data_IF_521797502488
#
_entry.id   IF_521797502488
#
_cell.length_a   1.000
_cell.length_b   1.000
_cell.length_c   1.000
_cell.angle_alpha   90.00
_cell.angle_beta   90.00
_cell.angle_gamma   90.00
#
_symmetry.space_group_name_H-M   'P 1'
#
loop_
_entity.id
_entity.type
_entity.pdbx_description
1 polymer ?
#
# COMPACT_ATOMS: atom_id res chain seq x y z
N UNK A 1 -21.89 14.34 18.25
CA UNK A 1 -20.56 14.39 18.14
C UNK A 1 -19.60 13.05 19.17
N UNK A 2 -19.73 12.35 18.82
CA UNK A 2 -19.25 11.01 19.43
C UNK A 2 -18.46 10.10 18.61
N UNK A 3 -18.42 10.00 17.76
CA UNK A 3 -18.18 8.54 16.82
C UNK A 3 -16.87 8.77 16.04
N UNK A 4 -15.90 9.53 15.46
CA UNK A 4 -15.18 9.85 14.80
C UNK A 4 -14.17 9.70 15.77
N UNK A 5 -14.04 10.22 17.40
CA UNK A 5 -12.91 9.38 17.91
C UNK A 5 -12.48 8.12 18.53
N UNK A 6 -13.65 7.15 18.02
CA UNK A 6 -13.70 6.07 18.03
C UNK A 6 -12.79 4.97 17.58
N UNK A 7 -12.48 5.06 15.96
CA UNK A 7 -12.25 4.58 15.08
C UNK A 7 -10.57 4.70 14.70
N UNK A 8 -10.25 5.97 14.85
CA UNK A 8 -8.63 6.44 14.40
C UNK A 8 -8.18 5.92 16.12
N UNK A 9 -9.24 5.78 17.25
CA UNK A 9 -8.64 5.52 17.95
C UNK A 9 -8.10 3.75 18.47
N UNK A 10 -9.14 2.96 17.27
CA UNK A 10 -8.77 1.54 17.65
C UNK A 10 -7.60 1.13 16.77
N UNK A 11 -7.09 1.44 15.26
CA UNK A 11 -5.33 1.23 15.03
C UNK A 11 -4.47 2.14 15.35
N UNK A 12 -5.22 3.33 16.63
CA UNK A 12 -3.80 3.81 17.21
C UNK A 12 -3.68 3.33 18.64
N UNK A 13 -4.89 2.83 19.11
CA UNK A 13 -5.23 1.76 20.27
C UNK A 13 -4.56 0.81 19.93
N UNK A 14 -4.65 0.13 18.88
CA UNK A 14 -3.42 -1.38 18.87
C UNK A 14 -2.32 -0.77 17.93
N UNK A 15 -1.97 0.00 17.70
CA UNK A 15 -0.72 0.77 17.85
C UNK A 15 0.06 0.85 18.98
N UNK A 16 -0.65 1.56 19.98
CA UNK A 16 -0.18 2.09 21.19
C UNK A 16 -0.05 0.93 22.21
N UNK A 17 -1.36 -0.34 22.22
CA UNK A 17 -1.03 -1.45 23.23
C UNK A 17 0.16 -2.41 22.71
N UNK A 18 0.30 -2.29 21.64
CA UNK A 18 1.25 -3.12 20.66
C UNK A 18 2.86 -2.51 21.20
N UNK A 19 2.66 -1.63 21.63
CA UNK A 19 4.21 -0.28 21.78
C UNK A 19 4.62 -1.11 23.14
N UNK A 20 3.28 -1.09 23.79
CA UNK A 20 4.01 -1.27 25.54
C UNK A 20 4.21 -2.54 26.44
N UNK A 21 4.24 -4.01 25.31
CA UNK A 21 3.73 -4.96 25.71
C UNK A 21 4.97 -6.40 24.88
N UNK A 22 5.98 -7.07 25.16
CA UNK A 22 6.67 -7.74 24.25
C UNK A 22 6.16 -8.62 24.10
N UNK A 23 5.33 -9.22 25.19
CA UNK A 23 4.58 -10.38 24.63
C UNK A 23 3.11 -11.09 23.88
N UNK A 24 2.62 -9.73 23.36
CA UNK A 24 1.61 -9.27 22.48
C UNK A 24 1.81 -9.65 21.29
N UNK A 25 3.37 -9.29 20.30
CA UNK A 25 3.56 -10.13 19.42
C UNK A 25 4.38 -11.42 18.66
N UNK A 26 3.74 -12.26 19.73
CA UNK A 26 3.62 -13.66 19.04
C UNK A 26 2.39 -14.22 18.56
N UNK A 27 0.94 -12.93 18.55
CA UNK A 27 -0.03 -13.37 18.39
C UNK A 27 -0.13 -12.82 17.07
N UNK A 28 0.68 -11.88 16.55
CA UNK A 28 -0.30 -11.07 15.43
C UNK A 28 0.96 -10.80 14.61
N UNK A 29 0.62 -11.51 13.16
CA UNK A 29 1.45 -11.12 12.34
C UNK A 29 1.26 -10.10 11.27
N UNK A 30 1.80 -9.16 10.90
CA UNK A 30 1.08 -8.07 9.78
C UNK A 30 1.49 -8.69 8.17
N UNK A 31 3.03 -9.81 8.31
CA UNK A 31 3.51 -10.08 6.76
C UNK A 31 2.01 -11.53 6.51
N UNK A 32 1.11 -12.00 7.45
CA UNK A 32 0.26 -13.20 7.67
C UNK A 32 -1.36 -12.06 7.31
N UNK A 33 -1.47 -10.80 7.63
CA UNK A 33 -2.73 -9.79 7.37
C UNK A 33 -2.46 -9.77 5.79
N UNK A 34 -1.29 -9.18 5.26
CA UNK A 34 -0.81 -8.67 4.25
C UNK A 34 -1.06 -10.02 3.18
N UNK A 35 -0.16 -11.24 3.56
CA UNK A 35 -0.65 -12.44 2.36
C UNK A 35 -1.91 -12.92 2.46
N UNK A 36 -2.14 -13.16 3.53
CA UNK A 36 -4.09 -13.36 3.70
C UNK A 36 -5.05 -12.63 3.08
N UNK A 37 -4.29 -11.31 2.19
CA UNK A 37 -5.07 -11.24 1.34
C UNK A 37 -5.18 -11.84 -0.13
N UNK A 38 -3.74 -12.04 0.10
CA UNK A 38 -3.68 -12.38 -1.47
C UNK A 38 -3.68 -14.06 -2.19
N UNK A 39 -3.79 -14.76 -0.97
CA UNK A 39 -4.15 -16.14 -0.86
C UNK A 39 -4.45 -16.75 0.26
N UNK A 40 -5.07 -18.09 0.50
CA UNK A 40 -5.70 -18.76 1.58
C UNK A 40 -4.06 -18.69 2.45
N UNK A 41 -4.20 -18.81 3.69
CA UNK A 41 -3.13 -19.07 4.51
C UNK A 41 -3.79 -19.86 5.92
N UNK A 42 -3.21 -21.15 6.55
CA UNK A 42 -3.29 -21.41 7.67
C UNK A 42 -3.20 -20.64 9.01
N UNK A 43 -3.54 -21.29 9.94
CA UNK A 43 -3.12 -20.79 11.82
C UNK A 43 -1.53 -21.15 11.57
N UNK A 44 -1.17 -22.04 11.16
CA UNK A 44 0.20 -22.46 11.22
C UNK A 44 0.70 -21.60 10.57
N UNK A 45 0.46 -21.51 9.20
CA UNK A 45 1.30 -19.99 8.93
C UNK A 45 1.31 -18.73 9.60
N UNK A 46 0.17 -18.31 10.17
CA UNK A 46 0.53 -17.20 10.92
C UNK A 46 1.13 -17.67 12.10
N UNK A 47 1.49 -18.31 12.76
CA UNK A 47 2.40 -18.42 13.71
C UNK A 47 3.86 -18.44 13.21
N UNK A 48 4.43 -19.20 12.07
CA UNK A 48 5.28 -19.15 11.61
C UNK A 48 5.68 -17.80 11.11
N UNK A 49 4.91 -16.80 10.53
CA UNK A 49 5.28 -15.31 10.00
C UNK A 49 5.24 -14.55 11.15
N UNK A 50 4.45 -14.99 12.24
CA UNK A 50 4.96 -13.99 13.75
C UNK A 50 6.41 -14.24 13.91
N UNK A 51 6.80 -15.37 14.22
CA UNK A 51 7.93 -15.49 14.93
C UNK A 51 8.99 -15.10 13.83
N UNK A 52 8.68 -15.15 12.21
CA UNK A 52 9.85 -14.80 11.36
C UNK A 52 9.83 -13.32 11.16
N UNK A 53 8.79 -12.72 11.47
CA UNK A 53 9.02 -11.00 11.74
C UNK A 53 9.54 -10.41 13.30
N UNK A 54 10.11 -9.31 12.53
CA UNK A 54 11.61 -9.07 13.43
C UNK A 54 10.44 -8.01 14.62
N UNK A 55 10.81 -7.13 15.34
CA UNK A 55 10.26 -5.86 16.05
C UNK A 55 10.35 -4.32 14.66
N UNK A 56 9.04 -3.83 15.05
CA UNK A 56 8.82 -2.52 14.36
C UNK A 56 10.14 -1.48 14.29
N UNK A 57 10.29 -0.96 13.02
CA UNK A 57 11.55 -0.05 13.19
C UNK A 57 11.07 1.31 12.57
N UNK A 58 10.37 2.75 13.84
CA UNK A 58 10.09 3.69 13.42
C UNK A 58 11.26 4.54 12.89
N UNK A 59 10.63 5.31 11.90
CA UNK A 59 11.38 6.25 10.56
C UNK A 59 10.87 7.63 10.52
N UNK A 60 11.71 8.33 10.38
CA UNK A 60 10.84 10.22 9.96
C UNK A 60 10.59 10.08 8.47
N UNK A 61 10.36 10.92 8.27
CA UNK A 61 9.92 11.21 6.85
C UNK A 61 11.21 11.13 6.32
N UNK A 62 11.66 11.31 4.99
CA UNK A 62 12.67 11.73 4.37
C UNK A 62 14.19 10.52 4.46
N UNK A 63 13.67 9.94 5.80
CA UNK A 63 14.79 8.63 5.58
C UNK A 63 14.31 7.58 4.73
N UNK A 64 15.97 7.35 4.60
CA UNK A 64 16.00 6.02 3.49
C UNK A 64 15.34 4.28 4.31
N UNK A 65 14.69 4.11 3.19
CA UNK A 65 14.14 3.11 4.40
C UNK A 65 15.32 1.59 4.30
N UNK A 66 15.36 1.72 2.84
CA UNK A 66 16.00 0.68 1.73
C UNK A 66 16.58 1.08 0.85
N UNK A 67 18.02 0.79 0.63
CA UNK A 67 18.58 0.27 -0.81
C UNK A 67 19.50 -0.87 -1.05
N UNK A 68 20.46 -0.85 -1.89
CA UNK A 68 21.80 -1.93 -2.41
C UNK A 68 22.21 -2.49 -1.07
N UNK A 69 22.43 -1.52 -0.16
CA UNK A 69 23.34 -2.03 1.38
C UNK A 69 22.38 -2.03 2.10
N UNK A 70 21.46 -0.82 3.10
CA UNK A 70 20.56 -0.51 3.83
C UNK A 70 19.27 -1.82 3.42
N UNK A 71 19.02 -2.71 4.87
CA UNK A 71 18.43 -3.26 4.55
C UNK A 71 17.99 -4.42 3.53
N UNK A 72 19.23 -4.69 2.46
CA UNK A 72 18.76 -5.45 1.08
C UNK A 72 18.51 -6.96 1.35
N UNK A 73 18.34 -7.55 2.75
CA UNK A 73 18.62 -9.00 3.04
C UNK A 73 17.19 -8.73 3.85
N UNK A 74 16.15 -8.17 3.67
CA UNK A 74 15.13 -7.64 4.11
C UNK A 74 13.83 -7.64 3.14
N UNK A 75 12.37 -8.45 3.69
CA UNK A 75 11.61 -8.02 3.21
C UNK A 75 10.78 -6.95 4.32
N UNK A 76 10.65 -5.71 4.09
CA UNK A 76 9.95 -4.39 5.03
C UNK A 76 8.57 -4.44 4.66
N UNK A 77 7.55 -4.80 5.69
CA UNK A 77 6.07 -4.40 5.52
C UNK A 77 5.86 -2.81 6.32
N UNK A 78 5.32 -2.36 5.27
CA UNK A 78 4.70 -0.78 5.90
C UNK A 78 3.58 -1.07 6.79
N UNK A 79 3.65 -0.45 8.43
CA UNK A 79 2.63 -0.92 9.51
C UNK A 79 2.05 0.40 9.08
N UNK A 80 2.67 1.52 8.85
CA UNK A 80 2.02 2.71 9.65
C UNK A 80 3.00 3.99 8.32
N UNK A 81 2.55 4.73 8.04
CA UNK A 81 2.75 5.93 7.07
C UNK A 81 3.06 5.56 5.79
N UNK A 82 3.65 6.41 5.02
CA UNK A 82 3.60 6.25 3.43
C UNK A 82 5.36 6.26 2.77
N UNK A 83 5.87 5.34 1.91
CA UNK A 83 6.87 5.57 1.57
C UNK A 83 6.98 5.65 -0.20
N UNK A 84 7.74 5.74 -0.73
CA UNK A 84 8.44 5.44 -2.32
C UNK A 84 9.40 5.47 -2.54
N UNK A 85 9.55 4.44 -3.83
CA UNK A 85 10.69 3.86 -4.82
C UNK A 85 11.02 4.94 -5.23
N UNK A 86 12.42 5.47 -5.41
CA UNK A 86 12.51 6.43 -5.84
C UNK A 86 13.97 6.22 -6.60
N UNK A 87 14.30 6.86 -8.07
CA UNK A 87 15.43 6.49 -8.94
C UNK A 87 15.87 7.65 -8.96
N UNK A 88 17.42 8.21 -9.04
CA UNK A 88 18.25 9.40 -9.21
C UNK A 88 18.64 9.67 -10.60
N UNK A 89 18.01 10.49 -11.34
CA UNK A 89 19.19 10.26 -13.02
C UNK A 89 20.31 10.94 -13.16
N UNK A 90 20.88 10.34 -14.09
CA UNK A 90 22.26 10.77 -14.28
C UNK A 90 22.12 12.66 -14.09
N UNK A 91 21.22 13.23 -14.58
CA UNK A 91 21.36 14.97 -14.01
C UNK A 91 20.94 15.32 -12.32
N UNK A 92 20.39 14.30 -11.89
CA UNK A 92 20.49 14.59 -9.92
C UNK A 92 19.12 14.37 -9.76
N UNK A 93 18.03 14.38 -10.80
CA UNK A 93 16.26 14.56 -10.46
C UNK A 93 16.18 13.25 -10.43
N UNK A 94 15.52 13.77 -8.88
CA UNK A 94 14.48 12.26 -8.46
C UNK A 94 13.17 12.12 -9.20
N UNK A 95 13.19 10.88 -9.41
CA UNK A 95 12.17 10.11 -10.30
C UNK A 95 11.10 9.14 -9.28
N UNK A 96 9.78 9.68 -8.93
CA UNK A 96 9.18 8.35 -7.97
C UNK A 96 8.80 6.88 -9.38
N UNK A 97 9.07 6.43 -8.36
CA UNK A 97 8.94 5.03 -8.99
C UNK A 97 7.21 4.34 -8.92
N UNK A 98 7.36 4.06 -7.32
CA UNK A 98 6.19 3.79 -6.93
C UNK A 98 5.79 4.23 -5.50
N UNK A 99 5.16 3.98 -4.91
CA UNK A 99 4.02 4.35 -3.83
C UNK A 99 3.85 3.06 -3.18
N UNK A 100 4.25 3.23 -1.83
CA UNK A 100 3.77 2.15 -0.57
C UNK A 100 2.72 2.87 0.73
N UNK A 101 2.26 2.35 0.90
CA UNK A 101 0.88 2.60 1.87
C UNK A 101 1.15 1.64 2.98
N UNK A 102 0.70 1.82 4.09
CA UNK A 102 0.26 0.95 5.02
C UNK A 102 -0.58 -0.85 4.27
N UNK A 103 0.17 -1.85 4.64
CA UNK A 103 -0.49 -3.10 4.61
C UNK A 103 0.53 -3.60 2.87
N UNK A 104 1.54 -2.44 2.75
CA UNK A 104 2.56 -3.03 1.38
C UNK A 104 3.49 -3.54 2.00
N UNK A 105 4.32 -4.01 1.52
CA UNK A 105 6.07 -4.77 1.23
C UNK A 105 6.42 -4.57 0.11
N UNK A 106 7.90 -3.71 0.59
CA UNK A 106 8.92 -3.36 0.16
C UNK A 106 9.69 -4.53 0.13
N UNK A 107 10.25 -4.43 -0.92
CA UNK A 107 11.15 -6.09 -1.61
C UNK A 107 10.88 -7.09 -2.15
N UNK A 108 9.39 -7.01 -2.53
CA UNK A 108 8.68 -8.24 -3.11
C UNK A 108 9.53 -8.33 -4.83
N UNK A 109 9.92 -7.34 -5.33
CA UNK A 109 9.49 -7.32 -6.89
C UNK A 109 11.13 -7.71 -7.14
N UNK A 110 12.30 -7.48 -6.10
CA UNK A 110 13.43 -7.16 -5.90
C UNK A 110 14.28 -8.68 -4.92
N UNK A 111 13.41 -9.77 -4.65
CA UNK A 111 13.25 -10.88 -3.39
C UNK A 111 15.00 -11.08 -3.90
N UNK A 112 14.76 -11.87 -5.27
CA UNK A 112 16.05 -12.54 -5.59
C UNK A 112 17.19 -11.96 -6.90
N UNK A 113 16.61 -10.61 -7.41
CA UNK A 113 17.27 -10.28 -7.90
C UNK A 113 18.26 -9.55 -7.34
N UNK A 114 19.80 -9.92 -7.36
CA UNK A 114 20.82 -8.99 -6.91
C UNK A 114 20.55 -7.30 -7.76
N UNK A 115 19.61 -7.25 -8.05
CA UNK A 115 19.61 -6.13 -9.59
C UNK A 115 19.43 -4.45 -8.87
N UNK A 116 19.25 -3.90 -9.96
CA UNK A 116 19.21 -2.21 -9.22
C UNK A 116 17.91 -1.84 -8.01
N UNK A 117 18.35 -1.79 -7.01
CA UNK A 117 17.69 -1.14 -6.11
C UNK A 117 17.20 0.23 -6.20
N UNK A 118 15.72 0.14 -6.45
CA UNK A 118 15.30 1.67 -6.28
C UNK A 118 15.70 2.55 -4.61
N UNK A 119 15.83 3.44 -4.50
CA UNK A 119 15.80 3.90 -3.23
C UNK A 119 14.82 4.01 -2.42
N UNK A 120 14.15 3.60 -1.37
CA UNK A 120 12.77 3.40 -0.75
C UNK A 120 13.43 4.24 0.23
N UNK A 121 12.29 5.65 0.19
CA UNK A 121 12.31 6.82 1.28
C UNK A 121 10.88 6.60 1.74
N UNK A 122 10.80 7.27 3.35
CA UNK A 122 9.68 7.53 3.92
C UNK A 122 9.30 8.86 3.26
N UNK A 123 7.71 9.36 2.88
CA UNK A 123 6.94 10.48 2.79
C UNK A 123 6.60 10.82 3.61
N UNK A 124 6.37 10.26 4.58
CA UNK A 124 5.57 10.50 6.09
C UNK A 124 6.65 9.57 7.35
N UNK A 125 6.71 10.30 8.21
CA UNK A 125 6.67 9.40 9.57
C UNK A 125 5.78 8.01 9.42
N UNK A 126 6.11 7.08 9.85
CA UNK A 126 5.92 5.76 9.93
C UNK A 126 7.02 4.41 10.76
N UNK A 127 6.16 3.35 10.68
CA UNK A 127 6.57 2.49 10.94
C UNK A 127 6.58 1.47 10.19
N UNK A 128 7.72 0.31 10.35
CA UNK A 128 8.27 -0.99 8.96
C UNK A 128 8.44 -2.07 10.01
N UNK A 129 8.04 -3.08 9.40
CA UNK A 129 8.36 -4.02 10.08
C UNK A 129 9.29 -5.16 9.05
N UNK A 130 10.59 -5.53 9.54
CA UNK A 130 11.48 -6.42 8.86
C UNK A 130 10.95 -8.00 9.29
N UNK A 131 11.05 -8.31 8.10
CA UNK A 131 11.31 -10.14 8.11
C UNK A 131 12.65 -10.41 7.19
N UNK A 132 13.35 -11.48 7.49
CA UNK A 132 14.82 -11.50 6.80
C UNK A 132 14.40 -12.76 5.84
N UNK A 133 14.92 -11.96 4.64
CA UNK A 133 14.21 -12.79 3.50
C UNK A 133 15.13 -14.62 3.68
N UNK A 134 15.85 -15.35 3.92
CA UNK A 134 16.81 -16.32 4.28
C UNK A 134 15.66 -16.96 4.61
N UNK A 135 14.92 -16.56 6.14
CA UNK A 135 14.53 -17.18 7.07
C UNK A 135 12.65 -17.45 6.29
N UNK A 136 12.18 -16.51 5.80
CA UNK A 136 11.00 -16.58 4.98
C UNK A 136 11.37 -18.04 3.64
N UNK A 137 12.73 -17.96 3.34
CA UNK A 137 12.66 -19.21 1.94
C UNK A 137 12.94 -20.25 2.70
N UNK A 138 13.31 -20.43 4.01
CA UNK A 138 13.31 -21.55 4.63
C UNK A 138 11.93 -22.21 5.13
N UNK A 139 11.19 -21.08 5.02
CA UNK A 139 9.51 -21.56 5.46
C UNK A 139 8.94 -21.91 4.08
N UNK A 140 9.27 -21.28 3.16
CA UNK A 140 8.35 -21.78 1.83
C UNK A 140 8.75 -22.64 1.54
N UNK A 141 10.12 -23.50 1.78
CA UNK A 141 10.71 -24.50 1.53
C UNK A 141 9.92 -25.71 2.35
N UNK A 142 9.18 -25.67 3.56
CA UNK A 142 8.11 -26.30 4.31
C UNK A 142 6.56 -26.14 3.82
N UNK A 143 6.38 -25.34 3.34
CA UNK A 143 5.07 -24.81 3.06
C UNK A 143 4.66 -24.21 1.30
N UNK A 144 4.41 -24.71 0.73
CA UNK A 144 3.87 -24.11 -0.39
C UNK A 144 3.18 -22.79 -0.51
N UNK A 145 1.79 -23.22 0.33
CA UNK A 145 1.07 -21.68 0.51
C UNK A 145 1.34 -20.93 0.68
N UNK A 146 2.67 -20.88 1.05
CA UNK A 146 3.32 -19.04 1.55
C UNK A 146 3.80 -18.83 0.06
N UNK A 147 4.39 -19.76 -0.11
CA UNK A 147 5.25 -19.60 -2.21
C UNK A 147 3.95 -18.62 -3.04
N UNK A 148 2.68 -19.36 -2.77
CA UNK A 148 1.11 -19.09 -3.45
C UNK A 148 1.04 -17.58 -3.21
N UNK A 149 0.88 -16.96 -1.85
CA UNK A 149 0.87 -15.85 -0.95
C UNK A 149 1.94 -15.19 -1.33
N UNK A 150 3.22 -15.08 -1.77
CA UNK A 150 3.95 -14.07 -1.45
C UNK A 150 3.89 -14.29 -3.02
N UNK A 151 3.42 -14.96 -3.97
CA UNK A 151 3.41 -14.51 -5.76
C UNK A 151 2.36 -13.99 -5.49
N UNK A 152 1.29 -13.89 -5.56
CA UNK A 152 0.14 -13.36 -5.36
C UNK A 152 0.13 -12.02 -5.07
N UNK A 153 0.90 -11.67 -3.83
CA UNK A 153 0.72 -10.49 -3.37
C UNK A 153 2.31 -9.75 -4.65
N UNK A 154 3.00 -10.39 -4.78
CA UNK A 154 3.63 -10.02 -6.18
C UNK A 154 3.23 -9.52 -6.88
N UNK A 155 2.36 -10.51 -7.93
CA UNK A 155 1.56 -10.11 -9.30
C UNK A 155 0.45 -8.96 -8.86
N UNK A 156 -0.05 -8.73 -7.41
CA UNK A 156 -0.50 -7.66 -7.29
C UNK A 156 0.14 -6.10 -7.14
N UNK A 157 1.40 -6.12 -6.79
CA UNK A 157 1.92 -5.03 -7.21
C UNK A 157 2.49 -4.37 -8.73
N UNK A 158 2.57 -5.57 -9.18
CA UNK A 158 3.33 -5.55 -10.47
C UNK A 158 2.25 -5.28 -11.36
N UNK A 159 0.35 -5.52 -11.23
CA UNK A 159 -0.80 -4.94 -11.87
C UNK A 159 -0.99 -3.41 -11.73
N UNK A 160 -0.85 -3.04 -10.20
CA UNK A 160 -0.72 -1.87 -10.10
C UNK A 160 0.00 -0.97 -10.42
N UNK A 161 0.96 -1.54 -11.07
CA UNK A 161 2.26 -0.84 -11.78
C UNK A 161 1.90 -1.07 -13.45
N UNK A 162 1.49 -1.67 -13.71
CA UNK A 162 0.95 -1.78 -15.26
C UNK A 162 -0.47 -0.92 -15.39
N UNK A 163 -1.34 -1.09 -14.27
CA UNK A 163 -2.21 -0.22 -14.76
C UNK A 163 -1.81 1.13 -14.73
N UNK A 164 -0.99 1.86 -14.05
CA UNK A 164 -0.43 3.17 -13.87
C UNK A 164 0.57 3.43 -15.25
N UNK A 165 1.00 2.64 -15.39
CA UNK A 165 1.60 2.46 -16.99
C UNK A 165 0.99 2.94 -17.67
N UNK A 166 -0.20 2.18 -18.02
CA UNK A 166 -1.30 2.18 -18.97
C UNK A 166 -1.92 3.74 -18.70
N UNK A 167 -2.35 4.04 -17.72
CA UNK A 167 -3.26 5.72 -17.57
C UNK A 167 -1.53 6.32 -17.78
N UNK A 168 -0.80 6.55 -17.96
CA UNK A 168 0.15 7.52 -18.29
C UNK A 168 0.71 7.70 -19.66
N UNK A 169 -0.21 6.41 -20.02
CA UNK A 169 -0.02 6.30 -22.19
C UNK A 169 -1.49 7.06 -22.45
N UNK A 170 -2.14 6.40 -21.84
CA UNK A 170 -3.48 6.53 -22.37
C UNK A 170 -4.13 7.61 -21.99
N UNK A 171 -4.21 8.05 -20.78
CA UNK A 171 -5.14 9.09 -20.33
C UNK A 171 -4.93 10.88 -20.46
N UNK A 172 -5.83 11.56 -20.43
CA UNK A 172 -4.82 12.97 -19.54
C UNK A 172 -4.53 13.19 -18.40
N UNK A 173 -4.51 14.14 -18.47
CA UNK A 173 -3.75 14.59 -16.85
C UNK A 173 -5.14 14.66 -15.85
N UNK A 174 -6.33 14.97 -16.24
CA UNK A 174 -7.06 15.41 -14.91
C UNK A 174 -7.96 13.76 -14.68
N UNK A 175 -7.78 12.51 -15.85
CA UNK A 175 -8.08 11.09 -15.54
C UNK A 175 -7.10 10.47 -15.27
N UNK A 176 -5.84 10.78 -15.46
CA UNK A 176 -4.34 10.61 -14.67
C UNK A 176 -5.02 10.53 -12.73
N UNK A 177 -5.57 11.90 -13.20
CA UNK A 177 -5.31 12.08 -10.89
C UNK A 177 -6.55 11.37 -10.94
N UNK A 178 -7.85 11.38 -11.51
CA UNK A 178 -8.84 10.81 -10.92
C UNK A 178 -8.03 9.58 -10.82
N UNK A 179 -7.88 8.36 -11.38
CA UNK A 179 -7.13 7.11 -11.35
C UNK A 179 -6.64 7.14 -10.31
N UNK A 180 -5.69 7.75 -10.22
CA UNK A 180 -4.56 7.73 -8.50
C UNK A 180 -5.39 7.94 -7.52
N UNK A 181 -6.33 8.87 -7.51
CA UNK A 181 -7.32 9.21 -6.01
C UNK A 181 -8.22 7.75 -5.97
N UNK A 182 -9.02 7.19 -7.00
CA UNK A 182 -9.63 5.97 -6.77
C UNK A 182 -8.36 4.68 -6.53
N UNK A 183 -7.25 4.85 -7.18
CA UNK A 183 -6.51 3.67 -6.80
C UNK A 183 -6.32 4.04 -5.13
N UNK A 184 -5.57 5.07 -4.86
CA UNK A 184 -5.28 4.86 -2.76
C UNK A 184 -6.41 4.75 -2.24
N UNK A 185 -7.84 5.56 -2.72
CA UNK A 185 -9.27 4.86 -1.76
C UNK A 185 -9.10 3.77 -1.29
N UNK A 186 -9.32 2.80 -2.84
CA UNK A 186 -9.53 1.76 -2.81
C UNK A 186 -8.49 0.75 -2.03
N UNK A 187 -6.88 1.16 -2.05
CA UNK A 187 -5.96 0.28 -1.94
C UNK A 187 -6.19 0.66 0.38
N UNK A 188 -6.55 1.93 0.62
CA UNK A 188 -6.57 2.18 2.25
C UNK A 188 -8.20 1.96 2.68
N UNK A 189 -9.18 1.98 1.85
CA UNK A 189 -10.21 1.21 2.34
C UNK A 189 -10.81 -0.16 1.81
N UNK A 190 -9.56 -0.97 1.81
CA UNK A 190 -10.22 -2.31 1.43
C UNK A 190 -11.26 -2.87 2.46
N UNK A 191 -11.37 -2.78 3.48
CA UNK A 191 -12.17 -3.19 4.44
C UNK A 191 -13.41 -2.42 4.52
N UNK A 192 -13.70 -1.29 3.68
CA UNK A 192 -15.09 -0.16 3.96
C UNK A 192 -15.06 0.47 2.95
N UNK A 193 -15.94 -0.36 2.13
CA UNK A 193 -15.96 0.27 0.65
C UNK A 193 -17.02 1.83 1.21
N UNK A 194 -17.71 2.03 1.86
CA UNK A 194 -19.20 3.18 2.10
C UNK A 194 -18.05 4.41 2.55
N UNK A 195 -16.58 4.79 2.85
CA UNK A 195 -16.01 5.90 3.51
C UNK A 195 -15.38 6.51 2.20
N UNK A 196 -15.88 7.69 1.95
CA UNK A 196 -16.07 8.28 1.12
C UNK A 196 -14.98 9.52 1.24
N UNK A 197 -14.11 9.92 2.53
CA UNK A 197 -12.90 10.40 2.64
C UNK A 197 -11.75 9.87 2.71
N UNK A 198 -11.02 10.65 2.26
CA UNK A 198 -9.34 9.82 1.71
C UNK A 198 -8.50 11.17 1.96
N UNK A 199 -7.74 10.41 3.20
CA UNK A 199 -6.23 11.95 3.66
C UNK A 199 -5.24 11.09 2.82
N UNK A 200 -5.01 12.16 1.72
CA UNK A 200 -3.63 12.37 1.14
C UNK A 200 -2.30 12.95 1.66
N UNK A 201 -1.24 12.47 2.76
CA UNK A 201 -0.29 13.14 3.37
C UNK A 201 0.64 13.45 2.51
N UNK A 202 0.75 13.16 1.09
CA UNK A 202 1.55 13.98 -0.20
C UNK A 202 1.11 15.16 -0.89
N UNK A 203 2.52 16.00 -0.73
CA UNK A 203 2.19 17.26 -1.21
C UNK A 203 2.25 17.18 -3.07
N UNK A 204 1.73 18.47 -3.79
CA UNK A 204 1.25 18.59 -4.90
C UNK A 204 2.44 17.73 -5.73
N UNK A 205 3.86 18.21 -5.68
CA UNK A 205 5.17 18.09 -6.13
C UNK A 205 5.49 16.54 -6.11
N UNK A 206 4.96 15.46 -4.86
CA UNK A 206 5.44 14.32 -4.79
C UNK A 206 4.17 13.93 -5.38
N UNK A 207 2.58 13.86 -5.85
CA UNK A 207 1.69 13.43 -6.57
C UNK A 207 2.15 13.99 -7.92
N UNK A 208 2.69 15.11 -8.29
CA UNK A 208 3.19 15.38 -9.76
C UNK A 208 4.20 14.46 -10.10
N UNK A 209 4.99 14.39 -9.26
CA UNK A 209 6.21 13.70 -9.86
C UNK A 209 5.83 11.91 -9.65
N UNK A 210 4.92 11.46 -9.59
CA UNK A 210 3.93 10.20 -9.32
C UNK A 210 3.30 9.86 -10.68
N UNK A 211 2.88 11.11 -11.35
CA UNK A 211 1.85 11.57 -12.33
C UNK A 211 2.61 11.82 -13.42
N UNK A 212 3.90 12.03 -13.37
CA UNK A 212 4.37 12.86 -14.41
C UNK A 212 3.91 14.03 -15.20
N UNK A 213 3.64 15.33 -14.05
CA UNK A 213 3.22 16.30 -14.27
C UNK A 213 3.71 17.18 -13.41
N UNK A 214 3.80 18.56 -13.56
CA UNK A 214 4.21 19.72 -12.39
C UNK A 214 3.08 20.13 -11.49
N UNK A 215 3.76 20.31 -10.38
CA UNK A 215 2.98 20.83 -9.22
C UNK A 215 1.38 21.64 -9.28
N UNK A 216 1.83 22.46 -10.52
CA UNK A 216 0.74 23.78 -11.15
C UNK A 216 -0.11 22.84 -11.28
N UNK A 217 -0.08 21.67 -12.71
CA UNK A 217 -0.82 21.29 -13.56
C UNK A 217 -1.93 20.05 -12.42
N UNK A 218 -0.90 19.38 -11.27
CA UNK A 218 -1.49 19.27 -10.40
C UNK A 218 -3.05 19.62 -9.56
N UNK A 219 -2.40 20.79 -9.73
CA UNK A 219 -3.67 22.14 -8.65
C UNK A 219 -4.65 22.30 -9.70
N UNK A 220 -4.15 22.55 -10.94
CA UNK A 220 -5.46 22.68 -12.21
C UNK A 220 -6.36 21.60 -12.76
N UNK A 221 -5.71 20.22 -12.38
CA UNK A 221 -6.60 19.29 -12.32
C UNK A 221 -7.86 18.74 -11.14
N UNK A 222 -6.94 18.97 -10.00
CA UNK A 222 -7.64 18.94 -8.85
C UNK A 222 -8.96 20.10 -8.83
N UNK A 223 -8.52 21.25 -9.01
CA UNK A 223 -9.99 22.35 -9.13
C UNK A 223 -10.68 21.88 -10.32
N UNK A 224 -10.47 21.11 -11.67
CA UNK A 224 -11.29 20.95 -12.80
C UNK A 224 -12.09 19.85 -11.92
N UNK A 225 -11.61 18.56 -11.16
CA UNK A 225 -12.46 17.82 -10.75
C UNK A 225 -13.59 18.14 -9.10
N UNK A 226 -13.08 19.07 -8.60
CA UNK A 226 -13.96 20.15 -7.88
C UNK A 226 -14.96 20.79 -8.95
N UNK A 227 -14.71 21.73 -9.65
CA UNK A 227 -15.56 22.19 -10.50
C UNK A 227 -16.76 21.20 -10.88
N UNK A 228 -16.25 20.50 -11.60
CA UNK A 228 -17.49 19.11 -11.99
C UNK A 228 -18.00 18.59 -10.85
N UNK A 229 -17.93 18.86 -9.58
CA UNK A 229 -18.92 17.93 -8.63
C UNK A 229 -18.38 16.89 -8.08
N UNK A 230 -17.56 16.39 -8.73
CA UNK A 230 -16.68 14.83 -8.32
C UNK A 230 -16.49 14.43 -7.44
N UNK A 231 -15.42 15.99 -6.35
CA UNK A 231 -14.57 15.59 -4.99
C UNK A 231 -15.02 17.05 -4.68
N UNK A 232 -14.51 17.15 -2.95
CA UNK A 232 -13.93 18.36 -2.67
C UNK A 232 -13.04 18.29 -1.74
N UNK A 233 -11.79 19.07 -1.52
CA UNK A 233 -10.70 19.21 -0.81
C UNK A 233 -10.95 20.18 0.63
N UNK A 234 -10.54 19.60 1.46
CA UNK A 234 -10.08 20.84 3.02
C UNK A 234 -8.88 20.68 2.49
N UNK A 235 -8.46 22.34 2.56
CA UNK A 235 -6.77 22.47 2.07
C UNK A 235 -5.87 22.50 3.19
N UNK A 236 -6.41 22.85 4.41
CA UNK A 236 -5.92 22.48 5.38
C UNK A 236 -5.53 21.29 6.26
N UNK A 237 -7.12 20.56 5.97
CA UNK A 237 -6.16 18.64 6.46
C UNK A 237 -5.40 17.75 5.48
N UNK A 238 -5.56 18.54 4.31
CA UNK A 238 -5.23 17.53 2.91
C UNK A 238 -6.27 16.01 2.81
N UNK A 239 -7.82 16.25 3.28
CA UNK A 239 -8.73 15.14 3.26
C UNK A 239 -9.33 16.04 1.50
N UNK A 240 -9.58 14.59 1.26
CA UNK A 240 -10.35 14.75 -0.25
C UNK A 240 -11.71 13.93 0.05
N UNK A 241 -12.45 14.56 -0.02
CA UNK A 241 -13.86 14.07 -0.02
C UNK A 241 -14.35 13.43 -1.39
N UNK A 242 -14.68 12.46 -1.39
CA UNK A 242 -15.37 12.10 -3.02
C UNK A 242 -17.08 12.09 -2.85
N UNK A 243 -17.57 13.17 -3.94
CA UNK A 243 -19.13 13.82 -3.83
C UNK A 243 -19.70 12.38 -4.69
N UNK A 244 -19.22 12.50 -6.39
CA UNK A 244 -19.95 11.49 -7.07
C UNK A 244 -18.74 10.12 -7.34
N UNK A 245 -18.55 9.53 -6.99
CA UNK A 245 -17.84 8.37 -6.82
C UNK A 245 -18.21 7.57 -8.08
N UNK A 246 -19.66 7.20 -8.90
CA UNK A 246 -20.45 6.68 -9.98
C UNK A 246 -19.18 7.51 -11.04
N UNK A 247 -19.50 8.69 -11.31
CA UNK A 247 -19.25 9.49 -11.78
C UNK A 247 -17.41 9.45 -12.12
N UNK A 248 -16.67 9.92 -10.94
CA UNK A 248 -15.23 9.62 -10.82
C UNK A 248 -15.14 8.26 -11.33
N UNK A 249 -15.07 7.01 -11.19
CA UNK A 249 -15.51 5.87 -11.56
C UNK A 249 -15.52 5.86 -13.13
N UNK A 250 -16.20 6.23 -13.80
CA UNK A 250 -16.26 6.55 -15.20
C UNK A 250 -15.81 7.35 -16.20
N UNK A 251 -15.07 8.64 -15.66
CA UNK A 251 -14.31 9.09 -15.91
C UNK A 251 -12.77 8.51 -15.72
N UNK A 252 -12.22 8.12 -14.48
CA UNK A 252 -11.38 7.28 -14.58
C UNK A 252 -10.97 6.08 -15.59
N UNK A 253 -12.00 5.43 -15.87
CA UNK A 253 -11.75 3.88 -16.73
C UNK A 253 -11.37 3.08 -15.21
N UNK A 254 -12.26 3.30 -14.07
CA UNK A 254 -11.15 2.64 -12.98
C UNK A 254 -12.21 0.98 -12.45
N UNK A 255 -11.53 0.21 -12.72
CA UNK A 255 -11.79 -1.20 -12.35
C UNK A 255 -10.97 -1.70 -11.53
N UNK A 256 -11.84 -1.84 -10.23
CA UNK A 256 -11.40 -2.11 -9.10
C UNK A 256 -11.60 -4.09 -8.87
N UNK A 257 -11.52 -4.75 -10.09
CA UNK A 257 -11.64 -6.01 -10.02
C UNK A 257 -10.26 -6.95 -9.52
N UNK A 258 -9.16 -6.24 -10.02
CA UNK A 258 -7.65 -6.77 -9.10
C UNK A 258 -7.76 -6.51 -7.62
N UNK A 259 -8.17 -5.35 -7.50
CA UNK A 259 -8.18 -4.86 -5.81
C UNK A 259 -8.94 -5.89 -4.90
N UNK A 260 -10.22 -6.34 -5.72
CA UNK A 260 -10.91 -7.67 -4.99
C UNK A 260 -10.58 -9.17 -5.36
N UNK A 261 -9.51 -9.31 -6.00
CA UNK A 261 -9.41 -10.70 -6.33
C UNK A 261 -9.14 -11.24 -5.09
N UNK A 262 -8.73 -11.50 -3.99
CA UNK A 262 -8.92 -11.98 -2.86
C UNK A 262 -9.92 -11.84 -1.80
N UNK A 263 -10.75 -11.26 -1.68
CA UNK A 263 -11.98 -11.14 -1.45
C UNK A 263 -12.75 -12.85 -1.72
N UNK A 264 -12.84 -12.92 -3.02
CA UNK A 264 -13.66 -13.50 -3.67
C UNK A 264 -12.60 -15.05 -3.86
N UNK A 265 -11.67 -15.31 -3.40
CA UNK A 265 -10.66 -16.45 -3.16
C UNK A 265 -11.05 -16.69 -1.90
N UNK A 266 -11.31 -15.94 -1.07
CA UNK A 266 -11.80 -16.23 0.43
C UNK A 266 -13.46 -17.08 0.48
N UNK A 267 -14.15 -15.76 -0.17
CA UNK A 267 -15.77 -16.63 -0.86
C UNK A 267 -15.20 -18.03 -0.86
N UNK A 268 -14.84 -18.51 -2.05
CA UNK A 268 -14.59 -18.96 -2.48
C UNK A 268 -14.14 -20.60 -1.48
N UNK A 269 -13.11 -20.13 -1.05
CA UNK A 269 -12.77 -21.19 0.58
C UNK A 269 -13.29 -21.20 0.88
N UNK A 270 -14.27 -20.21 1.25
CA UNK A 270 -15.04 -20.41 2.83
C UNK A 270 -16.20 -20.96 2.39
N UNK A 271 -16.86 -21.32 1.40
CA UNK A 271 -17.62 -22.09 0.58
C UNK A 271 -17.57 -23.74 0.41
N UNK A 272 -16.26 -23.62 -0.09
CA UNK A 272 -15.73 -24.95 -0.36
C UNK A 272 -15.80 -26.03 1.18
N UNK A 273 -15.64 -25.31 1.83
CA UNK A 273 -15.19 -25.60 3.95
C UNK A 273 -16.51 -25.81 4.15
N UNK A 274 -17.51 -25.65 3.57
CA UNK A 274 -19.03 -25.99 3.93
C UNK A 274 -19.53 -26.77 3.84
N UNK A 275 -19.26 -27.71 2.58
CA UNK A 275 -19.50 -28.64 1.57
C UNK A 275 -18.84 -30.09 2.06
N UNK A 276 -17.72 -30.05 2.87
CA UNK A 276 -17.60 -31.09 3.64
C UNK A 276 -17.73 -31.17 5.31
#
# INVERSE_FOLDING_TARGET
MSSLAEVTGRTSKLSRRVSANSHLWHDYSLYFEIFSHHAPLSISNRETLAELQQAPRRFKKGSVVKNHSLNAKYLLAIQDGWACSCRVTEEGKRQIIDLYLPGDIVGLRDYHTGGRFDEVTMLTDGLVIPMHKSQLDQAMQKDHSLVNAMLAATMHQCNIMADRLNNLISHDATTRLAYFILELHARLNFSRSEMRDLTIPLSQQVIGDLLGMTNVHVCRCLSQLEAKGLLTRDKDSRNIRLLDYPALLALAGFNTAYLHSCSRARQRAATASKSH
#
